data_IF_729570820140
#
_entry.id   IF_729570820140
#
_cell.length_a   1.000
_cell.length_b   1.000
_cell.length_c   1.000
_cell.angle_alpha   90.00
_cell.angle_beta   90.00
_cell.angle_gamma   90.00
#
_symmetry.space_group_name_H-M   'P 1'
#
loop_
_entity.id
_entity.type
_entity.pdbx_description
1 polymer ?
#
# COMPACT_ATOMS: atom_id res chain seq x y z
N UNK A 1 -24.53 -7.01 6.94
CA UNK A 1 -23.92 -6.05 5.89
C UNK A 1 -24.41 -5.17 5.65
N UNK A 2 -24.45 -4.15 5.44
CA UNK A 2 -25.75 -2.82 5.26
C UNK A 2 -25.60 -2.95 3.61
N UNK A 3 -26.82 -2.73 3.34
CA UNK A 3 -26.74 -2.86 1.40
C UNK A 3 -26.30 -2.64 0.53
N UNK A 4 -25.61 -0.59 1.13
CA UNK A 4 -24.98 0.35 0.34
C UNK A 4 -23.30 -0.01 0.38
N UNK A 5 -23.14 -0.69 1.32
CA UNK A 5 -21.52 -1.60 1.28
C UNK A 5 -21.72 -2.56 0.93
N UNK A 6 -22.15 -3.29 0.42
CA UNK A 6 -22.47 -4.99 -0.06
C UNK A 6 -22.47 -4.43 -2.12
N UNK A 7 -23.22 -3.39 -2.15
CA UNK A 7 -23.32 -2.67 -3.89
C UNK A 7 -22.07 -2.07 -3.94
N UNK A 8 -21.11 -1.07 -3.27
CA UNK A 8 -20.50 -0.26 -3.25
C UNK A 8 -18.57 -1.35 -3.81
N UNK A 9 -18.89 -2.32 -2.81
CA UNK A 9 -17.68 -3.64 -3.08
C UNK A 9 -18.27 -4.31 -4.39
N UNK A 10 -19.16 -4.54 -4.69
CA UNK A 10 -20.23 -5.56 -6.02
C UNK A 10 -19.36 -4.61 -7.20
N UNK A 11 -19.56 -2.94 -7.16
CA UNK A 11 -18.89 -2.13 -7.56
C UNK A 11 -17.42 -2.08 -7.68
N UNK A 12 -16.89 -2.07 -7.10
CA UNK A 12 -15.71 -1.69 -6.85
C UNK A 12 -14.76 -2.82 -7.54
N UNK A 13 -15.35 -4.41 -6.99
CA UNK A 13 -14.57 -5.63 -7.59
C UNK A 13 -14.49 -5.58 -9.15
N UNK A 14 -15.34 -4.85 -10.23
CA UNK A 14 -15.06 -5.50 -11.34
C UNK A 14 -14.53 -4.08 -11.36
N UNK A 15 -14.59 -2.94 -11.03
CA UNK A 15 -14.01 -1.64 -11.86
C UNK A 15 -13.09 -0.91 -10.39
N UNK A 16 -12.65 -1.25 -10.21
CA UNK A 16 -11.75 -0.62 -8.73
C UNK A 16 -10.98 0.78 -9.73
N UNK A 17 -10.39 0.41 -10.71
CA UNK A 17 -9.35 1.52 -11.44
C UNK A 17 -10.30 2.34 -11.83
N UNK A 18 -11.18 2.42 -12.17
CA UNK A 18 -11.92 3.65 -12.83
C UNK A 18 -12.50 4.67 -11.99
N UNK A 19 -12.51 4.11 -10.46
CA UNK A 19 -12.75 5.05 -9.30
C UNK A 19 -11.83 6.00 -8.98
N UNK A 20 -11.87 6.88 -8.74
CA UNK A 20 -10.86 7.27 -8.23
C UNK A 20 -11.52 8.33 -6.71
N UNK A 21 -10.28 9.37 -6.05
CA UNK A 21 -10.72 10.56 -5.07
C UNK A 21 -12.27 11.50 -5.31
N UNK A 22 -12.44 11.86 -6.63
CA UNK A 22 -13.74 13.25 -7.21
C UNK A 22 -14.53 11.99 -6.74
N UNK A 23 -15.67 12.92 -6.54
CA UNK A 23 -17.42 12.27 -5.73
C UNK A 23 -17.83 12.48 -7.36
N UNK A 24 -18.10 13.90 -7.92
CA UNK A 24 -18.65 13.71 -9.34
C UNK A 24 -18.52 12.98 -10.29
N UNK A 25 -17.07 12.53 -10.64
CA UNK A 25 -16.61 11.54 -11.33
C UNK A 25 -16.96 10.05 -10.92
N UNK A 26 -16.81 9.83 -9.71
CA UNK A 26 -17.58 8.75 -9.23
C UNK A 26 -18.89 8.46 -9.60
N UNK A 27 -19.28 9.68 -9.65
CA UNK A 27 -21.19 9.55 -10.06
C UNK A 27 -21.74 9.17 -11.21
N UNK A 28 -20.27 9.92 -11.96
CA UNK A 28 -20.81 9.65 -13.73
C UNK A 28 -20.15 8.41 -14.19
N UNK A 29 -19.27 8.06 -13.53
CA UNK A 29 -18.65 6.60 -13.85
C UNK A 29 -19.79 5.72 -13.46
N UNK A 30 -20.43 5.44 -11.87
CA UNK A 30 -21.44 4.92 -12.09
C UNK A 30 -22.57 5.06 -12.72
N UNK A 31 -23.44 5.77 -13.07
CA UNK A 31 -24.31 5.94 -13.94
C UNK A 31 -23.84 5.11 -15.53
N UNK A 32 -22.35 5.11 -15.70
CA UNK A 32 -22.44 4.05 -16.86
C UNK A 32 -22.36 3.05 -16.45
N UNK A 33 -22.01 2.57 -15.40
CA UNK A 33 -21.66 0.91 -15.08
C UNK A 33 -23.32 0.46 -14.57
N UNK A 34 -23.80 0.96 -13.94
CA UNK A 34 -24.84 0.60 -13.18
C UNK A 34 -26.63 1.49 -13.34
N UNK A 35 -27.10 0.96 -13.05
CA UNK A 35 -28.54 1.89 -13.64
C UNK A 35 -29.36 1.45 -12.31
N UNK A 36 -28.86 3.45 -11.73
CA UNK A 36 -29.32 2.99 -10.18
C UNK A 36 -30.69 4.23 -10.55
N UNK A 37 -31.93 3.84 -10.15
CA UNK A 37 -33.29 4.92 -10.18
C UNK A 37 -33.05 5.52 -8.93
N UNK A 38 -32.59 5.67 -7.83
CA UNK A 38 -33.05 6.26 -6.48
C UNK A 38 -31.15 6.97 -6.52
N UNK A 39 -31.69 8.30 -6.80
CA UNK A 39 -31.00 9.18 -6.50
C UNK A 39 -30.12 9.69 -5.07
N UNK A 40 -30.84 9.12 -3.95
CA UNK A 40 -30.61 8.67 -3.11
C UNK A 40 -29.47 7.88 -2.60
N UNK A 41 -29.53 6.75 -3.12
CA UNK A 41 -28.74 5.31 -3.33
C UNK A 41 -27.99 5.58 -3.92
N UNK A 42 -28.18 6.26 -4.95
CA UNK A 42 -26.96 6.54 -5.94
C UNK A 42 -25.43 7.34 -5.03
N UNK A 43 -26.30 8.45 -4.63
CA UNK A 43 -25.13 9.24 -3.71
C UNK A 43 -24.69 8.52 -2.78
N UNK A 44 -25.40 8.06 -1.54
CA UNK A 44 -24.45 7.21 -1.07
C UNK A 44 -23.53 6.11 -1.11
N UNK A 45 -23.76 5.16 -2.34
CA UNK A 45 -22.88 4.19 -3.14
C UNK A 45 -21.81 5.47 -3.52
N UNK A 46 -21.67 6.27 -4.20
CA UNK A 46 -20.89 7.10 -4.65
C UNK A 46 -19.84 7.36 -3.01
N UNK A 47 -20.89 7.81 -2.40
CA UNK A 47 -19.99 8.44 -1.45
C UNK A 47 -19.40 7.12 -0.70
N UNK A 48 -19.91 6.34 -0.25
CA UNK A 48 -19.09 5.03 0.02
C UNK A 48 -17.86 4.62 -0.50
N UNK A 49 -17.62 4.31 -1.65
CA UNK A 49 -16.51 4.33 -2.79
C UNK A 49 -15.75 5.48 -2.42
N UNK A 50 -15.84 7.05 -2.92
CA UNK A 50 -14.83 7.53 -2.21
C UNK A 50 -14.67 7.98 -1.20
N UNK A 51 -14.70 7.84 0.08
CA UNK A 51 -14.58 7.34 1.50
C UNK A 51 -13.82 6.51 1.24
N UNK A 52 -14.19 4.75 0.99
CA UNK A 52 -13.20 4.14 0.51
C UNK A 52 -12.00 4.25 -0.08
N UNK A 53 -11.30 5.07 -1.14
CA UNK A 53 -10.50 5.31 -2.06
C UNK A 53 -10.18 5.94 -1.11
N UNK A 54 -10.12 7.09 -0.65
CA UNK A 54 -9.77 7.94 0.35
C UNK A 54 -9.05 7.28 1.21
N UNK A 55 -9.65 6.69 2.32
CA UNK A 55 -9.05 5.88 3.24
C UNK A 55 -7.67 5.04 2.31
N UNK A 56 -7.69 4.26 1.66
CA UNK A 56 -6.87 3.15 0.91
C UNK A 56 -5.46 4.17 0.65
N UNK A 57 -5.90 5.45 -0.09
CA UNK A 57 -4.87 6.29 -0.50
C UNK A 57 -3.84 6.58 0.81
N UNK A 58 -4.63 7.04 2.08
CA UNK A 58 -4.22 7.57 2.83
C UNK A 58 -2.98 6.48 4.10
N UNK A 59 -4.07 5.37 3.92
CA UNK A 59 -3.49 4.15 4.71
C UNK A 59 -1.97 4.07 3.87
N UNK A 60 -1.77 4.02 2.48
CA UNK A 60 -0.76 4.22 1.56
C UNK A 60 0.32 4.80 1.95
N UNK A 61 -0.49 6.19 2.19
CA UNK A 61 0.70 7.40 2.16
C UNK A 61 2.14 7.12 3.06
N UNK A 62 0.72 6.51 4.64
CA UNK A 62 1.54 6.17 5.96
C UNK A 62 2.28 5.44 5.89
N UNK A 63 2.24 4.02 5.00
CA UNK A 63 3.26 2.73 5.21
C UNK A 63 4.62 3.64 4.35
N UNK A 64 4.20 4.31 2.78
CA UNK A 64 5.11 4.62 2.32
C UNK A 64 6.20 5.81 3.23
N UNK A 65 5.50 6.35 3.73
CA UNK A 65 6.35 7.42 4.99
C UNK A 65 6.69 6.75 5.65
N UNK A 66 6.37 5.16 6.40
CA UNK A 66 7.16 4.65 7.42
C UNK A 66 8.51 3.99 7.12
N UNK A 67 8.35 3.49 5.61
CA UNK A 67 9.29 2.72 5.27
C UNK A 67 10.18 3.79 4.74
N UNK A 68 10.13 5.12 4.25
CA UNK A 68 11.32 6.32 3.17
C UNK A 68 11.70 6.29 4.89
N UNK A 69 10.70 6.55 5.81
CA UNK A 69 12.08 7.28 7.47
C UNK A 69 12.46 5.96 7.93
N UNK A 70 12.61 4.80 7.64
CA UNK A 70 13.27 3.85 8.14
C UNK A 70 14.45 3.53 7.05
N UNK A 71 14.07 3.79 6.00
CA UNK A 71 14.91 3.31 4.38
C UNK A 71 16.71 4.89 4.96
N UNK A 72 15.61 6.28 5.41
CA UNK A 72 16.99 7.62 5.40
C UNK A 72 17.52 6.91 6.65
N UNK A 73 16.74 6.48 7.86
CA UNK A 73 17.33 6.24 9.38
C UNK A 73 18.44 5.18 9.39
N UNK A 74 18.53 4.26 8.45
CA UNK A 74 19.27 2.95 8.24
C UNK A 74 20.43 3.62 7.52
N UNK A 75 20.45 4.39 6.22
CA UNK A 75 21.32 4.88 5.36
C UNK A 75 21.95 5.86 6.02
N UNK A 76 21.65 6.89 7.32
CA UNK A 76 22.66 7.84 8.48
C UNK A 76 23.06 6.94 8.96
N UNK A 77 22.89 5.87 9.85
CA UNK A 77 23.10 4.86 10.57
C UNK A 77 24.71 3.94 9.75
N UNK A 78 24.71 4.51 8.73
CA UNK A 78 25.63 3.73 7.99
C UNK A 78 26.90 4.71 7.83
N UNK A 79 26.29 6.00 7.08
CA UNK A 79 26.59 7.27 7.22
C UNK A 79 27.92 7.50 8.48
N UNK A 80 26.96 7.54 9.42
CA UNK A 80 27.92 7.70 10.88
C UNK A 80 28.97 6.62 11.44
N UNK A 81 28.59 5.34 10.96
CA UNK A 81 29.46 4.74 11.10
C UNK A 81 30.70 4.56 9.95
N UNK A 82 30.82 5.30 9.07
CA UNK A 82 31.84 5.19 8.27
C UNK A 82 32.57 5.75 8.66
N UNK A 83 32.13 7.33 9.19
CA UNK A 83 32.62 8.51 9.39
C UNK A 83 33.87 8.67 10.76
N UNK A 84 33.58 7.30 11.77
CA UNK A 84 34.08 6.98 12.83
C UNK A 84 35.42 5.84 12.94
N UNK A 85 35.60 5.58 11.90
CA UNK A 85 36.73 4.94 11.79
C UNK A 85 38.39 5.20 11.77
N UNK A 86 38.38 6.25 12.47
CA UNK A 86 40.02 6.33 13.25
C UNK A 86 39.67 5.37 14.72
N UNK A 87 39.90 4.54 14.58
CA UNK A 87 40.96 3.45 15.51
C UNK A 87 39.37 2.53 16.26
N UNK A 88 40.03 1.03 16.04
CA UNK A 88 39.93 -0.08 16.57
C UNK A 88 38.69 -0.65 16.19
N UNK A 89 39.30 -2.23 15.27
CA UNK A 89 38.72 -3.52 15.14
C UNK A 89 37.79 -4.34 17.04
N UNK A 90 37.14 -4.58 16.10
CA UNK A 90 36.68 -6.09 16.56
C UNK A 90 35.60 -6.77 15.33
N UNK A 91 36.55 -7.72 14.69
CA UNK A 91 35.81 -8.74 13.96
C UNK A 91 34.55 -9.56 14.74
N UNK A 92 33.26 -9.55 14.27
CA UNK A 92 32.42 -10.23 14.20
C UNK A 92 32.38 -11.20 13.36
N UNK A 93 33.02 -12.47 13.38
CA UNK A 93 32.80 -13.69 12.50
C UNK A 93 31.88 -14.36 12.32
N UNK A 94 31.40 -14.06 10.95
CA UNK A 94 30.75 -14.91 10.14
C UNK A 94 31.00 -16.17 9.90
N UNK A 95 30.71 -16.93 10.70
CA UNK A 95 31.15 -18.89 10.59
C UNK A 95 30.41 -18.80 9.30
N UNK A 96 30.53 -18.94 8.09
CA UNK A 96 30.38 -19.03 6.90
C UNK A 96 30.94 -21.13 7.16
N UNK A 97 29.79 -21.55 6.15
CA UNK A 97 30.02 -22.86 5.83
C UNK A 97 30.10 -24.26 7.49
N UNK A 98 29.23 -25.37 6.77
CA UNK A 98 29.75 -26.04 5.10
C UNK A 98 28.77 -26.67 4.32
N UNK A 99 29.08 -26.11 3.08
CA UNK A 99 29.06 -27.08 1.74
C UNK A 99 29.08 -28.47 1.91
N UNK A 100 28.12 -29.21 1.98
CA UNK A 100 28.91 -31.11 1.86
C UNK A 100 29.14 -31.16 -0.20
N UNK A 101 30.76 -30.75 -0.41
CA UNK A 101 31.21 -31.04 -1.00
C UNK A 101 30.52 -32.84 -2.19
N UNK A 102 31.21 -32.32 -3.78
CA UNK A 102 30.92 -33.79 -4.33
C UNK A 102 31.78 -34.70 -3.76
N UNK A 103 31.72 -35.79 -4.80
CA UNK A 103 31.56 -36.08 -5.90
C UNK A 103 31.58 -38.18 -6.20
N UNK A 104 31.15 -38.66 -7.07
CA UNK A 104 31.70 -39.89 -7.59
C UNK A 104 31.83 -41.25 -6.34
N UNK A 105 30.86 -42.42 -6.52
CA UNK A 105 31.64 -43.45 -7.23
C UNK A 105 30.53 -44.29 -7.78
#
# INVERSE_FOLDING_TARGET
MDRIKRLSYEVLDEHKQKFGEDFADNKKILDQIAIIRSKGLKNEIAGYITKFIKKEIRDEKIKQSQIESSKVENYTLQEKISDDDSNEEQVIEIVSEPKSTATEE
#
